data_IF_056615161774
#
_entry.id   IF_056615161774
#
_cell.length_a   1.000
_cell.length_b   1.000
_cell.length_c   1.000
_cell.angle_alpha   90.00
_cell.angle_beta   90.00
_cell.angle_gamma   90.00
#
_symmetry.space_group_name_H-M   'P 1'
#
loop_
_entity.id
_entity.type
_entity.pdbx_description
1 polymer ?
#
# COMPACT_ATOMS: atom_id res chain seq x y z
N UNK A 1 7.91 -78.70 51.44
CA UNK A 1 7.84 -77.31 52.64
C UNK A 1 8.56 -75.85 52.10
N UNK A 2 7.59 -75.38 51.71
CA UNK A 2 8.19 -73.62 51.86
C UNK A 2 7.10 -73.26 50.51
N UNK A 3 5.80 -72.57 51.45
CA UNK A 3 4.65 -72.12 50.55
C UNK A 3 5.37 -70.69 50.54
N UNK A 4 4.94 -70.02 48.97
CA UNK A 4 5.42 -69.16 48.44
C UNK A 4 3.77 -68.13 48.25
N UNK A 5 3.17 -67.27 49.12
CA UNK A 5 2.12 -66.57 48.56
C UNK A 5 2.56 -65.60 47.24
N UNK A 6 2.00 -65.78 46.40
CA UNK A 6 1.77 -64.17 45.39
C UNK A 6 0.57 -63.70 45.88
N UNK A 7 0.90 -62.44 45.99
CA UNK A 7 -0.46 -61.36 46.31
C UNK A 7 -0.20 -60.67 45.04
N UNK A 8 -1.88 -61.05 44.97
CA UNK A 8 -2.21 -60.25 43.26
C UNK A 8 -2.49 -58.57 44.28
N UNK A 9 -2.29 -57.88 43.50
CA UNK A 9 -2.33 -56.74 43.83
C UNK A 9 -3.47 -56.43 42.70
N UNK A 10 -4.53 -56.53 43.16
CA UNK A 10 -5.96 -56.18 41.91
C UNK A 10 -5.80 -53.95 42.18
N UNK A 11 -4.75 -53.95 40.83
CA UNK A 11 -5.45 -52.48 40.88
C UNK A 11 -6.50 -52.28 39.99
N UNK A 12 -7.30 -51.17 40.89
CA UNK A 12 -8.73 -50.92 40.37
C UNK A 12 -8.16 -49.64 39.85
N UNK A 13 -8.80 -49.94 38.16
CA UNK A 13 -8.20 -48.69 37.73
C UNK A 13 -9.77 -47.86 37.36
N UNK A 14 -10.11 -47.01 38.02
CA UNK A 14 -11.57 -46.38 38.34
C UNK A 14 -10.88 -45.61 37.21
N UNK A 15 -12.51 -45.46 36.29
CA UNK A 15 -11.86 -44.81 34.59
C UNK A 15 -13.89 -44.50 35.24
N UNK A 16 -13.41 -42.74 35.38
CA UNK A 16 -13.76 -41.90 35.68
C UNK A 16 -14.53 -41.24 34.63
N UNK A 17 -15.80 -41.92 33.46
CA UNK A 17 -16.26 -41.38 32.60
C UNK A 17 -16.90 -40.54 33.13
N UNK A 18 -16.02 -39.24 33.21
CA UNK A 18 -16.56 -38.15 32.66
C UNK A 18 -17.39 -37.79 31.26
N UNK A 19 -18.84 -37.94 31.65
CA UNK A 19 -19.61 -37.41 30.97
C UNK A 19 -19.64 -36.10 30.25
N UNK A 20 -18.55 -35.74 30.14
CA UNK A 20 -18.16 -34.73 29.20
C UNK A 20 -20.16 -34.29 28.40
N UNK A 21 -20.78 -33.37 29.35
CA UNK A 21 -21.82 -32.69 29.05
C UNK A 21 -21.43 -31.94 27.46
N UNK A 22 -22.35 -32.11 26.64
CA UNK A 22 -21.54 -31.08 25.34
C UNK A 22 -22.18 -29.65 26.16
N UNK A 23 -21.02 -29.09 26.12
CA UNK A 23 -21.46 -27.79 26.19
C UNK A 23 -22.32 -26.95 25.03
N UNK A 24 -23.74 -27.32 25.13
CA UNK A 24 -24.23 -26.68 24.10
C UNK A 24 -23.23 -25.08 23.69
N UNK A 25 -22.53 -25.01 22.93
CA UNK A 25 -22.69 -24.16 22.17
C UNK A 25 -23.83 -23.67 21.31
N UNK A 26 -24.35 -22.40 22.37
CA UNK A 26 -24.90 -21.24 22.15
C UNK A 26 -24.84 -21.26 20.62
N UNK A 27 -26.09 -21.39 20.05
CA UNK A 27 -26.38 -21.23 18.59
C UNK A 27 -26.38 -19.91 18.62
N UNK A 28 -24.69 -19.95 17.48
CA UNK A 28 -24.17 -18.52 17.53
C UNK A 28 -25.23 -18.15 16.20
N UNK A 29 -25.13 -16.81 16.76
CA UNK A 29 -26.02 -15.53 15.29
C UNK A 29 -24.77 -16.10 14.12
N UNK A 30 -26.42 -16.58 12.92
CA UNK A 30 -25.38 -17.14 11.99
C UNK A 30 -24.22 -15.95 11.12
N UNK A 31 -23.04 -16.27 11.05
CA UNK A 31 -21.91 -15.91 10.48
C UNK A 31 -22.64 -14.35 9.52
N UNK A 32 -22.71 -13.37 9.04
CA UNK A 32 -23.48 -12.77 8.42
C UNK A 32 -22.99 -12.35 6.98
N UNK A 33 -21.39 -13.14 7.04
CA UNK A 33 -20.25 -13.04 6.43
C UNK A 33 -20.42 -14.09 5.29
N UNK A 34 -21.53 -15.24 6.02
CA UNK A 34 -20.81 -16.76 5.00
C UNK A 34 -21.88 -16.62 3.74
N UNK A 35 -22.73 -15.79 3.62
CA UNK A 35 -23.27 -15.48 2.49
C UNK A 35 -22.91 -14.47 1.37
N UNK A 36 -22.43 -13.58 2.01
CA UNK A 36 -21.89 -12.57 1.38
C UNK A 36 -20.75 -12.45 0.25
N UNK A 37 -21.28 -11.96 -0.59
CA UNK A 37 -20.27 -11.67 -2.02
C UNK A 37 -19.91 -10.30 -2.44
N UNK A 38 -18.35 -9.71 -2.93
CA UNK A 38 -18.40 -8.61 -2.82
C UNK A 38 -18.67 -7.39 -2.97
N UNK A 39 -20.35 -7.44 -3.73
CA UNK A 39 -21.09 -6.88 -3.97
C UNK A 39 -21.72 -6.05 -2.50
N UNK A 40 -22.05 -7.15 -1.46
CA UNK A 40 -22.87 -6.89 -0.67
C UNK A 40 -21.96 -6.39 0.57
N UNK A 41 -20.55 -6.77 0.66
CA UNK A 41 -19.64 -5.70 1.32
C UNK A 41 -19.65 -4.36 0.77
N UNK A 42 -19.28 -3.89 -0.48
CA UNK A 42 -19.50 -2.67 -1.22
C UNK A 42 -20.24 -1.79 -1.06
N UNK A 43 -22.03 -2.22 -0.83
CA UNK A 43 -22.98 -2.00 -0.50
C UNK A 43 -23.14 -1.84 1.00
N UNK A 44 -22.79 -2.70 1.81
CA UNK A 44 -22.56 -2.49 3.23
C UNK A 44 -21.57 -1.14 3.64
N UNK A 45 -20.72 -1.44 2.90
CA UNK A 45 -19.46 -0.39 3.28
C UNK A 45 -19.85 1.14 2.74
N UNK A 46 -20.32 1.45 1.94
CA UNK A 46 -20.52 2.70 1.22
C UNK A 46 -21.77 3.08 1.74
N UNK A 47 -23.17 2.41 1.96
CA UNK A 47 -24.15 2.78 2.17
C UNK A 47 -23.81 3.51 4.36
N UNK A 48 -23.42 2.94 4.60
CA UNK A 48 -23.16 3.39 6.24
C UNK A 48 -21.91 4.30 6.32
N UNK A 49 -21.09 5.12 5.29
CA UNK A 49 -19.59 5.39 5.35
C UNK A 49 -19.75 6.52 3.58
N UNK A 50 -21.51 7.05 3.06
CA UNK A 50 -21.12 8.25 1.93
C UNK A 50 -19.93 9.35 1.97
N UNK A 51 -19.58 9.87 3.48
CA UNK A 51 -18.88 10.61 3.17
C UNK A 51 -17.62 9.94 3.68
N UNK A 52 -16.17 9.87 2.98
CA UNK A 52 -15.43 9.83 3.79
C UNK A 52 -13.93 10.64 3.08
N UNK A 53 -14.51 11.81 3.17
CA UNK A 53 -13.74 12.54 2.68
C UNK A 53 -12.25 12.83 3.46
N UNK A 54 -10.64 12.84 2.80
CA UNK A 54 -9.61 12.51 3.41
C UNK A 54 -9.48 13.73 4.68
N UNK A 55 -9.05 13.35 5.26
CA UNK A 55 -8.45 14.49 6.52
C UNK A 55 -10.30 15.08 7.46
N UNK A 56 -10.87 13.97 7.78
CA UNK A 56 -12.49 14.68 8.08
C UNK A 56 -12.84 13.56 8.98
N UNK A 57 -13.90 13.90 9.96
CA UNK A 57 -14.63 12.99 10.92
C UNK A 57 -15.04 11.58 9.85
N UNK A 58 -15.16 11.68 8.70
CA UNK A 58 -16.23 11.03 7.98
C UNK A 58 -14.76 9.90 7.23
N UNK A 59 -13.50 10.23 7.16
CA UNK A 59 -12.83 9.48 6.74
C UNK A 59 -12.42 8.19 8.42
N UNK A 60 -12.14 8.98 9.27
CA UNK A 60 -12.53 8.09 10.63
C UNK A 60 -13.59 7.40 11.07
N UNK A 61 -14.75 8.00 10.77
CA UNK A 61 -15.94 7.19 10.71
C UNK A 61 -15.60 6.10 10.27
N UNK A 62 -15.63 6.00 8.79
CA UNK A 62 -14.99 4.70 8.11
C UNK A 62 -14.34 4.01 8.33
N UNK A 63 -12.90 4.23 8.49
CA UNK A 63 -12.12 3.69 9.51
C UNK A 63 -12.71 2.73 10.27
N UNK A 64 -13.41 3.35 11.64
CA UNK A 64 -13.60 2.57 12.34
C UNK A 64 -14.87 1.77 12.56
N UNK A 65 -15.73 2.04 11.27
CA UNK A 65 -16.31 0.62 10.49
C UNK A 65 -15.89 0.04 9.77
N UNK A 66 -14.62 0.05 9.09
CA UNK A 66 -13.65 -1.08 8.68
C UNK A 66 -13.20 -2.19 9.59
N UNK A 67 -13.03 -1.33 11.00
CA UNK A 67 -12.54 -1.85 12.06
C UNK A 67 -13.55 -2.64 12.86
N UNK A 68 -14.59 -2.70 12.51
CA UNK A 68 -15.87 -3.08 13.62
C UNK A 68 -15.88 -4.45 12.70
N UNK A 69 -16.39 -4.44 11.34
CA UNK A 69 -16.25 -5.31 10.11
C UNK A 69 -15.02 -6.82 10.64
N UNK A 70 -14.37 -6.14 10.85
CA UNK A 70 -12.83 -7.05 10.73
C UNK A 70 -13.24 -8.04 12.28
N UNK A 71 -13.69 -7.34 12.99
CA UNK A 71 -13.45 -7.45 14.49
C UNK A 71 -14.76 -8.75 14.71
N UNK A 72 -16.09 -8.47 13.91
CA UNK A 72 -17.15 -9.28 13.88
C UNK A 72 -16.56 -10.80 12.86
N UNK A 73 -15.43 -10.83 12.13
CA UNK A 73 -15.13 -12.19 11.73
C UNK A 73 -13.82 -12.38 12.20
N UNK A 74 -13.38 -12.02 13.18
CA UNK A 74 -12.84 -12.58 14.66
C UNK A 74 -11.72 -12.17 14.89
N UNK A 75 -10.77 -10.79 13.49
CA UNK A 75 -10.38 -10.33 14.14
C UNK A 75 -10.01 -8.98 15.09
N UNK A 76 -9.68 -9.63 16.29
CA UNK A 76 -9.86 -9.23 17.70
C UNK A 76 -8.42 -8.19 17.98
N UNK A 77 -8.68 -7.40 18.99
CA UNK A 77 -7.96 -6.86 19.62
C UNK A 77 -6.37 -8.01 20.73
N UNK A 78 -7.25 -8.91 20.61
CA UNK A 78 -7.03 -10.34 21.78
C UNK A 78 -6.27 -10.83 20.47
N UNK A 79 -4.69 -11.73 21.00
CA UNK A 79 -4.05 -12.53 20.10
C UNK A 79 -4.86 -14.24 20.36
N UNK A 80 -5.85 -13.80 20.66
CA UNK A 80 -6.23 -15.61 21.18
C UNK A 80 -6.33 -16.77 19.68
N UNK A 81 -6.63 -16.26 19.07
CA UNK A 81 -6.63 -16.88 17.72
C UNK A 81 -5.52 -17.31 16.82
N UNK A 82 -4.95 -15.96 16.92
CA UNK A 82 -3.91 -15.61 15.80
C UNK A 82 -4.41 -14.50 14.53
N UNK A 83 -5.61 -14.00 15.25
CA UNK A 83 -5.78 -13.17 14.28
C UNK A 83 -6.24 -12.20 14.72
N UNK A 84 -5.47 -10.79 14.69
CA UNK A 84 -5.59 -9.14 15.28
C UNK A 84 -5.73 -7.99 14.48
N UNK A 85 -6.54 -7.16 15.06
CA UNK A 85 -7.05 -6.10 14.10
C UNK A 85 -6.41 -5.07 14.80
N UNK A 86 -5.77 -3.85 14.38
CA UNK A 86 -5.26 -2.52 15.28
C UNK A 86 -6.01 -1.35 14.39
N UNK A 87 -6.63 0.23 14.80
CA UNK A 87 -6.44 1.33 14.25
C UNK A 87 -4.94 1.91 14.66
N UNK A 88 -4.45 2.40 13.52
CA UNK A 88 -3.03 3.11 13.48
C UNK A 88 -3.01 4.50 12.88
N UNK A 89 -2.91 5.32 14.12
CA UNK A 89 -2.94 6.49 14.00
C UNK A 89 -1.57 7.01 13.66
N UNK A 90 -1.79 8.02 12.79
CA UNK A 90 -0.45 8.40 12.22
C UNK A 90 -0.49 10.31 11.77
N UNK A 91 0.23 11.07 11.82
CA UNK A 91 0.03 12.34 11.68
C UNK A 91 0.93 12.72 10.29
N UNK A 92 0.09 13.58 9.45
CA UNK A 92 0.89 13.92 8.47
C UNK A 92 0.54 15.97 8.00
N UNK A 93 1.64 16.52 7.14
CA UNK A 93 1.01 17.54 6.89
C UNK A 93 0.70 17.85 5.38
N UNK A 94 -0.48 17.86 5.29
CA UNK A 94 -0.90 18.55 3.30
C UNK A 94 -0.44 18.78 2.51
N UNK A 95 0.67 18.36 1.70
CA UNK A 95 1.26 19.21 0.37
C UNK A 95 0.39 19.99 -0.06
N UNK A 96 -0.43 19.94 0.02
CA UNK A 96 -1.36 21.03 -1.52
C UNK A 96 -1.69 22.35 0.24
N UNK A 97 -2.10 22.38 1.24
CA UNK A 97 -2.46 23.11 1.41
C UNK A 97 -1.99 23.72 3.20
N UNK A 98 -0.98 22.61 3.16
CA UNK A 98 0.62 22.83 4.24
C UNK A 98 -0.98 22.72 5.69
N UNK A 99 -1.39 22.30 5.86
CA UNK A 99 -2.20 22.18 6.60
C UNK A 99 -2.15 20.55 7.74
N UNK A 100 -1.83 20.76 9.41
CA UNK A 100 -1.58 19.29 9.91
C UNK A 100 -2.77 18.98 10.30
N UNK A 101 -3.10 17.60 9.52
CA UNK A 101 -3.99 16.58 9.69
C UNK A 101 -3.68 14.94 10.59
N UNK A 102 -4.25 14.89 10.76
CA UNK A 102 -4.33 13.04 11.10
C UNK A 102 -5.33 11.93 10.36
N UNK A 103 -4.49 11.09 10.15
CA UNK A 103 -5.12 10.03 9.34
C UNK A 103 -5.23 8.43 10.14
N UNK A 104 -5.75 7.71 10.07
CA UNK A 104 -5.66 6.21 10.46
C UNK A 104 -5.63 5.07 9.16
N UNK A 105 -4.96 4.20 9.39
CA UNK A 105 -4.69 3.03 8.55
C UNK A 105 -5.59 1.34 9.83
N UNK A 106 -6.13 0.91 8.95
CA UNK A 106 -6.88 0.38 9.78
C UNK A 106 -6.30 -0.87 9.55
N UNK A 107 -5.54 -1.97 10.20
CA UNK A 107 -4.66 -3.25 10.06
C UNK A 107 -5.39 -4.22 10.68
N UNK A 108 -5.46 -5.27 9.66
CA UNK A 108 -5.80 -6.98 10.20
C UNK A 108 -4.73 -7.44 10.32
N UNK A 109 -4.47 -8.54 10.77
CA UNK A 109 -3.33 -9.86 11.00
C UNK A 109 -3.95 -11.20 10.87
N UNK A 110 -3.76 -11.59 10.09
CA UNK A 110 -3.54 -13.31 10.35
C UNK A 110 -1.74 -13.73 10.35
N UNK A 111 -1.88 -14.11 12.30
CA UNK A 111 -0.51 -14.51 12.53
C UNK A 111 -0.37 -15.66 12.25
N UNK A 112 0.48 -16.52 11.69
CA UNK A 112 0.95 -17.94 11.85
C UNK A 112 2.13 -18.31 13.01
N UNK A 113 2.20 -19.40 13.09
CA UNK A 113 3.04 -19.90 14.45
C UNK A 113 4.34 -19.99 14.00
N UNK A 114 5.78 -19.62 14.10
CA UNK A 114 6.57 -19.51 13.51
C UNK A 114 7.22 -19.48 12.20
N UNK A 115 5.84 -18.58 11.34
CA UNK A 115 6.44 -17.63 10.03
C UNK A 115 6.98 -16.35 10.04
N UNK A 116 7.61 -15.83 9.73
CA UNK A 116 8.79 -14.90 9.67
C UNK A 116 8.63 -13.72 8.59
N UNK A 117 7.76 -14.81 7.34
CA UNK A 117 7.34 -13.86 6.28
C UNK A 117 5.68 -13.16 6.43
N UNK A 118 5.33 -12.06 5.61
CA UNK A 118 4.43 -12.01 5.18
C UNK A 118 4.04 -11.61 4.18
N UNK A 119 2.58 -11.63 3.87
CA UNK A 119 2.22 -11.29 2.18
C UNK A 119 1.11 -10.29 2.60
N UNK A 120 1.21 -8.68 2.50
CA UNK A 120 0.53 -7.37 2.62
C UNK A 120 -1.03 -7.63 1.45
N UNK A 121 -1.86 -7.24 1.66
CA UNK A 121 -3.24 -7.33 0.87
C UNK A 121 -3.62 -5.88 1.50
N UNK A 122 -3.79 -4.43 0.14
CA UNK A 122 -4.03 -3.27 0.60
C UNK A 122 -4.95 -2.98 0.09
N UNK A 123 -5.49 -1.81 0.42
CA UNK A 123 -6.35 -0.72 -0.66
C UNK A 123 -6.58 0.56 0.47
N UNK A 124 -7.23 1.49 0.14
CA UNK A 124 -7.38 2.82 0.73
C UNK A 124 -8.83 2.74 0.46
N UNK A 125 -9.49 3.54 1.67
CA UNK A 125 -10.49 3.92 1.89
C UNK A 125 -11.51 5.08 2.00
N UNK A 126 -10.69 6.11 2.25
CA UNK A 126 -10.82 7.46 1.64
C UNK A 126 -11.25 7.72 0.63
N UNK A 127 -12.00 8.85 0.40
CA UNK A 127 -12.51 9.77 -0.79
C UNK A 127 -12.50 11.06 -0.74
N UNK A 128 -12.98 11.76 -1.77
CA UNK A 128 -13.34 13.30 -2.38
C UNK A 128 -14.61 13.63 -2.07
N UNK A 129 -15.50 13.06 -0.98
CA UNK A 129 -16.86 13.40 -1.10
C UNK A 129 -17.13 14.97 -0.99
N UNK A 130 -16.73 15.24 -0.13
CA UNK A 130 -16.83 16.83 0.62
C UNK A 130 -15.72 17.62 0.67
N UNK A 131 -14.38 16.95 -0.50
CA UNK A 131 -13.85 18.31 -0.74
C UNK A 131 -13.69 19.08 -1.81
N UNK A 132 -13.32 20.60 -1.50
CA UNK A 132 -13.70 21.54 -2.34
C UNK A 132 -12.69 22.01 -2.77
N UNK A 133 -12.52 22.27 -4.29
CA UNK A 133 -11.30 22.54 -5.05
C UNK A 133 -11.77 24.28 -5.80
N UNK A 134 -11.17 25.12 -5.12
CA UNK A 134 -11.68 26.10 -6.08
C UNK A 134 -13.02 26.89 -5.26
N UNK A 135 -13.82 26.37 -4.38
CA UNK A 135 -15.32 26.30 -3.80
C UNK A 135 -16.14 25.65 -4.85
N UNK A 136 -15.48 24.34 -5.50
CA UNK A 136 -16.77 23.45 -5.84
C UNK A 136 -16.37 22.28 -5.71
N UNK A 137 -17.80 21.13 -5.22
CA UNK A 137 -17.13 19.98 -4.36
C UNK A 137 -16.48 18.72 -5.71
N UNK A 138 -15.45 18.12 -5.84
CA UNK A 138 -15.08 17.42 -6.50
C UNK A 138 -15.84 16.03 -6.58
N UNK A 139 -15.87 15.43 -5.66
CA UNK A 139 -16.09 14.18 -5.70
C UNK A 139 -17.25 13.51 -5.28
N UNK A 140 -17.81 12.51 -5.48
CA UNK A 140 -18.99 11.20 -4.79
C UNK A 140 -18.80 10.90 -4.30
N UNK A 141 -20.00 9.64 -3.70
CA UNK A 141 -19.97 8.87 -2.53
C UNK A 141 -18.57 7.72 -2.90
N UNK A 142 -17.60 7.72 -3.79
CA UNK A 142 -16.32 6.92 -4.13
C UNK A 142 -17.04 5.56 -4.08
N UNK A 143 -18.23 5.21 -4.62
CA UNK A 143 -18.33 3.80 -4.31
C UNK A 143 -17.07 3.02 -5.51
N UNK A 144 -17.30 3.13 -6.34
CA UNK A 144 -15.87 2.89 -7.11
C UNK A 144 -15.05 2.90 -6.71
N UNK A 145 -14.05 3.25 -5.95
CA UNK A 145 -12.86 3.58 -4.99
C UNK A 145 -13.34 2.60 -4.45
N UNK A 146 -14.26 2.36 -3.75
CA UNK A 146 -14.28 1.01 -2.31
C UNK A 146 -14.51 -0.24 -3.05
N UNK A 147 -14.42 -0.75 -4.53
CA UNK A 147 -14.85 -1.52 -4.36
C UNK A 147 -13.42 -2.81 -4.25
N UNK A 148 -12.15 -1.86 -4.00
CA UNK A 148 -11.04 -2.29 -3.56
C UNK A 148 -11.07 -2.56 -1.74
N UNK A 149 -11.93 -1.91 -1.32
CA UNK A 149 -12.21 -2.15 0.41
C UNK A 149 -13.11 -3.68 0.55
N UNK A 150 -14.00 -3.43 -0.23
CA UNK A 150 -15.11 -4.50 -0.58
C UNK A 150 -14.14 -5.86 -1.05
N UNK A 151 -13.10 -6.13 -1.51
CA UNK A 151 -12.51 -7.11 -2.36
C UNK A 151 -11.37 -7.97 -1.11
N UNK A 152 -10.91 -6.65 0.06
CA UNK A 152 -10.12 -7.07 0.97
C UNK A 152 -10.56 -7.38 1.96
N UNK A 153 -11.90 -7.19 2.20
CA UNK A 153 -12.93 -7.74 3.42
C UNK A 153 -13.36 -8.86 2.88
N UNK A 154 -13.64 -9.45 1.91
CA UNK A 154 -14.19 -10.71 1.47
C UNK A 154 -12.59 -11.42 1.72
N UNK A 155 -11.66 -11.14 1.48
CA UNK A 155 -10.24 -11.70 1.19
C UNK A 155 -9.87 -12.22 2.79
N UNK A 156 -9.79 -11.31 3.25
CA UNK A 156 -10.28 -10.87 5.00
C UNK A 156 -10.72 -12.42 5.47
N UNK A 157 -12.04 -12.05 5.24
CA UNK A 157 -13.11 -13.65 5.59
C UNK A 157 -12.43 -14.58 5.01
N UNK A 158 -12.39 -14.73 3.71
CA UNK A 158 -11.90 -16.46 2.88
C UNK A 158 -10.94 -17.00 3.52
N UNK A 159 -9.58 -16.07 3.89
CA UNK A 159 -8.53 -16.47 4.39
C UNK A 159 -8.10 -16.23 5.71
N UNK A 160 -9.48 -16.22 6.55
CA UNK A 160 -8.98 -16.00 8.00
C UNK A 160 -8.73 -17.53 8.86
N UNK A 161 -9.24 -18.48 7.94
CA UNK A 161 -8.77 -19.82 8.12
C UNK A 161 -7.92 -20.94 7.59
N UNK A 162 -7.34 -20.22 6.59
CA UNK A 162 -6.62 -21.07 5.75
C UNK A 162 -5.61 -21.14 5.94
N UNK A 163 -4.95 -22.25 6.01
CA UNK A 163 -3.55 -22.93 6.14
C UNK A 163 -2.67 -21.98 5.63
N UNK A 164 -1.78 -21.04 5.77
CA UNK A 164 -0.60 -20.31 5.06
C UNK A 164 0.58 -21.05 5.72
N UNK A 165 1.66 -20.73 4.93
CA UNK A 165 3.06 -20.95 5.37
C UNK A 165 3.86 -19.46 6.07
N UNK A 166 2.79 -18.44 5.56
CA UNK A 166 3.23 -16.86 6.32
C UNK A 166 2.29 -16.44 6.73
N UNK A 167 2.60 -14.97 7.30
CA UNK A 167 1.26 -14.43 7.82
C UNK A 167 0.58 -13.04 6.52
N UNK A 168 -0.48 -12.89 6.93
CA UNK A 168 -0.76 -11.65 6.11
C UNK A 168 -1.50 -11.05 6.71
N UNK A 169 -1.48 -9.54 6.43
CA UNK A 169 -1.98 -8.31 7.05
C UNK A 169 -2.38 -7.79 5.86
N UNK A 170 -4.11 -7.50 6.07
CA UNK A 170 -4.37 -6.64 5.55
C UNK A 170 -4.63 -5.31 6.15
N UNK A 171 -4.54 -4.35 4.99
CA UNK A 171 -4.02 -2.57 5.06
C UNK A 171 -5.64 -1.92 4.54
N UNK A 172 -6.42 -1.69 5.01
CA UNK A 172 -7.18 -0.22 4.42
C UNK A 172 -6.24 1.10 5.25
N UNK A 173 -5.81 1.60 4.16
CA UNK A 173 -5.24 2.96 3.83
C UNK A 173 -5.91 3.90 4.43
N UNK A 174 -5.84 4.73 5.14
CA UNK A 174 -5.96 6.59 5.18
C UNK A 174 -5.40 7.35 4.24
N UNK A 175 -5.89 8.73 4.05
CA UNK A 175 -5.01 9.71 3.30
C UNK A 175 -4.43 9.57 2.24
N UNK A 176 -4.83 8.43 1.37
CA UNK A 176 -4.53 8.21 -0.24
C UNK A 176 -4.63 9.27 -1.05
N UNK A 177 -6.05 10.22 -0.87
CA UNK A 177 -6.16 10.84 -1.92
C UNK A 177 -5.20 12.20 -1.83
N UNK A 178 -4.92 12.73 -0.78
CA UNK A 178 -3.71 13.96 -0.67
C UNK A 178 -2.67 13.63 -0.71
N UNK A 179 -2.09 12.58 -0.78
CA UNK A 179 -0.89 11.79 -1.26
C UNK A 179 0.07 10.34 -0.44
N UNK A 180 -0.88 9.57 -0.57
CA UNK A 180 -0.78 8.00 0.31
C UNK A 180 0.06 8.00 1.10
N UNK A 181 -0.26 9.20 2.03
CA UNK A 181 0.00 8.99 3.78
C UNK A 181 0.15 8.46 4.20
N UNK A 182 -1.29 7.29 4.44
CA UNK A 182 -1.16 5.98 5.36
C UNK A 182 -0.14 5.27 4.95
N UNK A 183 -0.02 4.58 3.28
CA UNK A 183 1.01 3.59 3.12
C UNK A 183 2.31 3.98 3.13
N UNK A 184 3.08 5.93 3.09
CA UNK A 184 4.12 6.17 3.86
C UNK A 184 4.21 6.00 5.14
N UNK A 185 3.58 6.01 5.88
CA UNK A 185 3.58 5.83 7.68
C UNK A 185 3.34 4.55 8.22
N UNK A 186 2.40 3.65 6.96
CA UNK A 186 2.58 2.59 7.51
C UNK A 186 4.11 1.44 7.37
N UNK A 187 4.61 2.06 6.51
CA UNK A 187 5.64 1.30 6.05
C UNK A 187 7.03 2.18 6.82
N UNK A 188 6.85 3.03 7.41
CA UNK A 188 7.57 3.99 8.37
C UNK A 188 7.63 3.29 9.85
N UNK A 189 6.33 2.65 10.39
CA UNK A 189 5.92 2.79 11.60
C UNK A 189 6.24 0.56 11.76
N UNK A 190 6.04 0.00 10.37
CA UNK A 190 6.16 -1.58 10.66
C UNK A 190 7.43 -2.13 9.64
N UNK A 191 8.82 -1.33 9.68
CA UNK A 191 9.45 -1.71 9.41
C UNK A 191 9.96 -3.22 9.19
N UNK A 192 10.17 -3.77 10.50
CA UNK A 192 10.13 -5.44 10.20
C UNK A 192 8.94 -6.24 9.45
N UNK A 193 8.14 -6.03 9.00
CA UNK A 193 7.02 -6.32 8.26
C UNK A 193 7.24 -6.12 6.90
N UNK A 194 7.56 -4.69 6.74
CA UNK A 194 7.82 -4.47 5.62
C UNK A 194 9.20 -5.05 4.48
N UNK A 195 10.57 -5.18 5.28
CA UNK A 195 11.78 -5.95 5.40
C UNK A 195 11.22 -7.50 4.83
N UNK A 196 10.29 -8.13 5.19
CA UNK A 196 10.33 -9.44 5.41
C UNK A 196 8.84 -9.89 4.57
N UNK A 197 8.31 -9.14 3.62
CA UNK A 197 7.31 -9.22 3.34
C UNK A 197 7.60 -9.62 1.64
N UNK A 198 6.82 -10.89 1.18
CA UNK A 198 7.23 -11.45 0.55
C UNK A 198 6.64 -10.68 -1.42
N UNK A 199 5.01 -10.33 -0.92
CA UNK A 199 4.26 -9.32 -2.06
C UNK A 199 3.21 -8.83 -1.37
N UNK A 200 3.21 -7.34 -1.66
CA UNK A 200 2.27 -6.51 -1.42
C UNK A 200 1.33 -6.62 -2.47
N UNK A 201 0.36 -6.89 -2.34
CA UNK A 201 -1.24 -6.79 -3.32
C UNK A 201 -1.82 -5.55 -3.04
N UNK A 202 -1.83 -4.51 -3.66
CA UNK A 202 -2.69 -3.47 -4.05
C UNK A 202 -4.13 -3.79 -4.91
N UNK A 203 -5.71 -3.18 -4.09
CA UNK A 203 -6.55 -3.14 -4.67
C UNK A 203 -6.78 -1.98 -4.96
N UNK A 204 -7.05 -1.58 -6.32
CA UNK A 204 -7.36 0.18 -6.13
C UNK A 204 -8.42 -0.34 -7.18
N UNK A 205 -9.78 0.39 -6.95
CA UNK A 205 -11.02 0.28 -7.82
C UNK A 205 -11.18 -0.34 -9.09
N UNK A 206 -11.13 -1.57 -8.18
CA UNK A 206 -10.94 -2.82 -9.21
C UNK A 206 -12.20 -3.67 -9.67
N UNK A 207 -13.45 -2.84 -9.39
CA UNK A 207 -14.43 -2.88 -10.01
C UNK A 207 -15.35 -2.54 -10.86
N UNK A 208 -14.18 -1.35 -11.55
CA UNK A 208 -14.92 -0.34 -12.49
C UNK A 208 -14.19 -0.71 -13.90
N UNK A 209 -14.37 0.68 -14.70
CA UNK A 209 -13.60 0.07 -15.70
C UNK A 209 -13.78 -0.80 -16.85
N UNK A 210 -13.74 -0.93 -18.05
CA UNK A 210 -13.94 -2.26 -19.37
C UNK A 210 -13.24 -3.21 -18.54
N UNK A 211 -12.33 -3.29 -18.16
CA UNK A 211 -11.34 -4.80 -17.50
C UNK A 211 -10.59 -4.81 -16.14
N UNK A 212 -10.59 -5.46 -15.65
CA UNK A 212 -9.76 -5.81 -14.31
C UNK A 212 -8.13 -6.08 -15.28
N UNK A 213 -6.81 -5.10 -14.66
CA UNK A 213 -5.49 -5.10 -15.20
C UNK A 213 -5.25 -5.47 -13.67
N UNK A 214 -3.51 -6.06 -13.91
CA UNK A 214 -2.82 -6.47 -12.88
C UNK A 214 -1.32 -5.54 -13.55
N UNK A 215 -0.65 -5.16 -12.79
CA UNK A 215 0.78 -4.41 -12.75
C UNK A 215 1.61 -4.26 -11.66
N UNK A 216 2.79 -4.67 -12.31
CA UNK A 216 3.68 -4.89 -11.30
C UNK A 216 5.15 -3.58 -11.14
N UNK A 217 5.10 -3.28 -12.24
CA UNK A 217 6.46 -2.68 -12.56
C UNK A 217 6.71 -2.46 -14.19
N UNK A 218 7.25 -1.39 -14.46
CA UNK A 218 7.67 -1.32 -16.04
C UNK A 218 8.75 -2.36 -16.67
N UNK A 219 8.85 -3.04 -15.81
CA UNK A 219 9.69 -4.56 -16.30
C UNK A 219 9.10 -5.83 -15.83
N UNK A 220 8.63 -6.55 -16.85
CA UNK A 220 7.95 -8.14 -16.41
C UNK A 220 8.79 -8.58 -15.13
N UNK A 221 8.25 -9.19 -14.45
CA UNK A 221 8.63 -9.32 -12.86
C UNK A 221 8.25 -11.06 -13.01
N UNK A 222 9.30 -12.14 -12.49
CA UNK A 222 8.75 -13.52 -11.84
C UNK A 222 7.50 -13.47 -11.02
N UNK A 223 7.04 -13.12 -10.01
CA UNK A 223 5.76 -13.33 -9.66
C UNK A 223 4.63 -12.25 -10.39
N UNK A 224 4.81 -11.14 -11.44
CA UNK A 224 4.15 -10.95 -12.05
C UNK A 224 3.73 -12.01 -13.25
N UNK A 225 4.08 -13.00 -13.58
CA UNK A 225 4.39 -13.49 -14.68
C UNK A 225 3.40 -14.91 -14.07
N UNK A 226 4.01 -15.55 -12.75
CA UNK A 226 3.69 -16.33 -11.52
C UNK A 226 2.17 -15.91 -11.58
N UNK A 227 1.75 -15.06 -11.62
CA UNK A 227 0.44 -14.59 -11.18
C UNK A 227 -0.83 -14.13 -12.49
N UNK A 228 0.07 -14.04 -13.59
CA UNK A 228 -1.08 -13.85 -14.64
C UNK A 228 -1.10 -15.58 -14.89
N UNK A 229 -0.06 -16.18 -14.98
CA UNK A 229 -0.19 -17.89 -15.47
C UNK A 229 -1.49 -18.45 -14.71
N UNK A 230 -1.00 -18.43 -13.30
CA UNK A 230 -2.44 -18.77 -12.57
C UNK A 230 -3.64 -17.47 -12.92
N UNK A 231 -3.79 -16.48 -13.47
CA UNK A 231 -5.56 -16.32 -14.08
C UNK A 231 -5.78 -17.15 -15.24
N UNK A 232 -4.33 -17.58 -16.34
CA UNK A 232 -4.75 -18.14 -17.27
C UNK A 232 -5.27 -19.37 -17.15
N UNK A 233 -4.63 -20.02 -16.26
CA UNK A 233 -5.08 -21.17 -15.75
C UNK A 233 -6.56 -21.59 -15.34
N UNK A 234 -7.23 -20.59 -14.17
CA UNK A 234 -8.09 -20.38 -13.86
C UNK A 234 -8.97 -19.64 -14.50
N UNK A 235 -8.78 -19.32 -16.19
CA UNK A 235 -9.87 -18.74 -16.87
C UNK A 235 -10.66 -17.81 -16.57
N UNK A 236 -9.36 -16.14 -16.25
CA UNK A 236 -9.97 -15.28 -15.35
C UNK A 236 -9.42 -14.02 -16.12
N UNK A 237 -10.38 -13.46 -16.57
CA UNK A 237 -10.15 -12.45 -17.66
C UNK A 237 -9.32 -10.71 -16.75
N UNK A 238 -7.80 -10.61 -16.75
CA UNK A 238 -7.07 -10.17 -16.24
C UNK A 238 -6.27 -9.82 -17.30
N UNK A 239 -5.89 -8.42 -17.00
CA UNK A 239 -4.77 -8.09 -18.85
C UNK A 239 -4.00 -7.23 -18.13
N UNK A 240 -2.93 -7.46 -18.91
CA UNK A 240 -1.94 -6.26 -18.98
C UNK A 240 -2.00 -4.93 -18.90
N UNK A 241 -1.97 -3.75 -18.59
CA UNK A 241 -1.98 -2.40 -19.15
C UNK A 241 -1.04 -2.29 -20.38
N UNK A 242 -1.53 -1.65 -21.26
CA UNK A 242 -1.08 -1.20 -22.86
C UNK A 242 0.38 -0.50 -22.61
N UNK A 243 1.41 -1.09 -22.99
CA UNK A 243 2.89 -0.96 -22.96
C UNK A 243 2.97 0.92 -23.68
N UNK A 244 1.89 1.50 -24.38
CA UNK A 244 1.83 2.64 -24.86
C UNK A 244 1.27 3.78 -24.01
N UNK A 245 0.52 3.05 -23.79
CA UNK A 245 -0.64 4.12 -22.94
C UNK A 245 0.14 4.67 -21.34
N UNK A 246 -0.17 5.61 -20.79
CA UNK A 246 0.31 6.24 -19.69
C UNK A 246 -1.07 6.22 -18.58
N UNK A 247 -1.34 5.86 -17.19
CA UNK A 247 -2.55 5.81 -16.50
C UNK A 247 -2.15 7.69 -16.11
N UNK A 248 -3.29 8.04 -17.12
CA UNK A 248 -3.20 9.78 -16.06
C UNK A 248 -4.01 9.64 -15.29
N UNK A 249 -2.73 9.66 -13.88
CA UNK A 249 -3.43 10.09 -12.56
C UNK A 249 -4.64 11.06 -12.46
N UNK A 250 -5.17 11.21 -11.49
CA UNK A 250 -6.55 12.01 -11.22
C UNK A 250 -6.18 13.18 -10.73
N UNK A 251 -7.00 13.95 -11.70
CA UNK A 251 -6.99 15.57 -12.14
C UNK A 251 -6.72 16.20 -10.70
N UNK A 252 -6.66 15.93 -9.47
CA UNK A 252 -6.20 16.35 -7.97
C UNK A 252 -5.46 16.47 -7.81
N UNK A 253 -4.15 15.25 -7.73
CA UNK A 253 -2.92 15.34 -7.09
C UNK A 253 -2.17 16.03 -8.32
N UNK A 254 -1.12 16.93 -7.55
CA UNK A 254 -0.10 17.68 -7.59
C UNK A 254 0.77 16.32 -7.80
N UNK A 255 1.49 16.28 -8.80
CA UNK A 255 2.10 14.79 -8.72
C UNK A 255 3.52 15.33 -8.74
N UNK A 256 4.25 16.12 -8.86
CA UNK A 256 4.90 17.15 -8.24
C UNK A 256 5.54 16.92 -7.08
N UNK A 257 4.46 17.18 -6.19
CA UNK A 257 4.66 17.28 -4.38
C UNK A 257 4.89 16.21 -4.08
N UNK A 258 4.56 14.81 -4.95
CA UNK A 258 4.71 13.60 -4.22
C UNK A 258 6.02 13.08 -4.09
N UNK A 259 6.36 12.72 -3.13
CA UNK A 259 8.43 12.48 -2.68
C UNK A 259 8.35 11.16 -3.79
N UNK A 260 7.95 10.42 -4.53
CA UNK A 260 7.92 9.93 -5.30
C UNK A 260 7.81 9.78 -6.75
N UNK A 261 8.47 9.71 -7.93
CA UNK A 261 8.28 10.12 -9.17
C UNK A 261 8.28 8.86 -9.80
N UNK A 262 6.94 7.73 -9.80
CA UNK A 262 6.77 6.63 -10.38
C UNK A 262 6.03 7.30 -11.70
N UNK A 263 6.65 6.46 -13.20
CA UNK A 263 5.67 6.45 -14.31
C UNK A 263 4.71 5.82 -14.84
N UNK A 264 4.62 5.05 -13.73
CA UNK A 264 3.08 3.69 -13.56
C UNK A 264 2.02 4.63 -13.22
N UNK A 265 1.21 3.72 -12.53
CA UNK A 265 -0.20 4.11 -11.34
C UNK A 265 0.72 4.40 -10.42
N UNK A 266 0.21 5.89 -10.40
CA UNK A 266 0.64 5.92 -8.85
C UNK A 266 -0.52 5.56 -7.35
N UNK A 267 -0.43 4.77 -6.79
CA UNK A 267 -0.70 4.53 -5.28
C UNK A 267 0.01 3.30 -4.53
N UNK A 268 -0.67 2.96 -4.16
CA UNK A 268 -0.05 2.79 -2.29
C UNK A 268 1.04 1.51 -2.87
N UNK A 269 1.34 0.57 -3.53
CA UNK A 269 1.78 -0.33 -4.35
C UNK A 269 3.24 0.44 -4.87
N UNK A 270 3.47 1.41 -5.21
CA UNK A 270 4.43 2.47 -5.74
C UNK A 270 5.42 2.72 -4.79
N UNK A 271 4.86 2.86 -2.98
CA UNK A 271 5.90 3.41 -2.13
C UNK A 271 6.28 1.84 -1.66
N UNK A 272 6.01 0.64 -2.00
CA UNK A 272 6.40 -0.66 -1.34
C UNK A 272 7.38 -0.77 -1.91
N UNK A 273 7.05 -0.44 -3.26
CA UNK A 273 8.28 -0.82 -4.80
C UNK A 273 9.23 -0.26 -4.30
N UNK A 274 9.41 0.73 -3.41
CA UNK A 274 10.82 1.96 -2.98
C UNK A 274 11.47 1.26 -2.34
N UNK A 275 10.60 0.08 -1.05
CA UNK A 275 11.24 -0.41 -0.35
C UNK A 275 11.96 -1.84 -0.73
N UNK A 276 11.50 -1.71 -1.88
CA UNK A 276 12.25 -3.05 -2.18
C UNK A 276 11.44 -4.59 -2.21
N UNK A 277 10.12 -4.30 -1.97
CA UNK A 277 8.69 -4.86 -1.97
C UNK A 277 8.38 -5.40 -3.40
N UNK A 278 8.03 -6.46 -3.50
CA UNK A 278 7.79 -7.21 -4.58
C UNK A 278 6.32 -6.54 -4.55
N UNK A 279 5.71 -6.13 -5.74
CA UNK A 279 4.25 -5.48 -5.50
C UNK A 279 3.41 -6.14 -6.62
N UNK A 280 1.78 -5.71 -6.43
CA UNK A 280 1.17 -5.98 -7.79
C UNK A 280 -0.24 -5.43 -7.16
N UNK A 281 -0.59 -4.59 -8.31
CA UNK A 281 -1.96 -3.29 -8.60
C UNK A 281 -2.19 -4.13 -9.39
N UNK A 282 -4.08 -4.72 -8.72
CA UNK A 282 -5.16 -5.03 -9.42
C UNK A 282 -6.19 -3.44 -9.10
N UNK A 283 -6.17 -3.27 -10.03
CA UNK A 283 -7.15 -2.31 -11.04
C UNK A 283 -8.19 -2.26 -12.22
N UNK A 284 -9.42 -1.33 -11.77
CA UNK A 284 -10.08 -1.77 -12.98
C UNK A 284 -9.84 -0.50 -13.96
N UNK A 285 -10.03 -0.33 -15.27
CA UNK A 285 -9.55 0.55 -16.13
C UNK A 285 -10.14 0.57 -17.60
N UNK A 286 -10.43 1.93 -18.32
CA UNK A 286 -10.91 1.74 -19.85
C UNK A 286 -10.05 2.65 -20.59
N UNK A 287 -9.51 1.87 -20.93
CA UNK A 287 -8.33 2.29 -21.77
C UNK A 287 -9.03 2.97 -23.32
N UNK A 288 -9.86 2.54 -23.75
CA UNK A 288 -10.65 3.07 -25.16
C UNK A 288 -11.06 4.33 -24.89
N UNK A 289 -10.90 5.09 -23.57
CA UNK A 289 -11.13 6.28 -23.58
C UNK A 289 -9.88 7.12 -22.66
N UNK A 290 -10.07 8.24 -22.89
CA UNK A 290 -9.06 8.77 -21.84
C UNK A 290 -9.22 8.84 -20.76
N UNK A 291 -8.41 8.33 -19.32
CA UNK A 291 -8.71 8.55 -18.67
C UNK A 291 -9.15 7.57 -17.32
N UNK A 292 -9.32 7.49 -16.34
CA UNK A 292 -10.00 6.25 -15.16
C UNK A 292 -11.89 5.67 -16.20
N UNK A 293 -11.88 5.69 -17.04
CA UNK A 293 -12.85 5.43 -18.04
C UNK A 293 -13.36 6.16 -18.90
N UNK A 294 -13.02 6.53 -20.08
CA UNK A 294 -13.43 6.86 -21.16
C UNK A 294 -14.90 6.88 -21.12
N UNK A 295 -15.44 8.19 -21.81
CA UNK A 295 -16.85 8.20 -21.48
C UNK A 295 -17.48 6.22 -22.76
N UNK A 296 -17.04 5.50 -22.60
CA UNK A 296 -17.92 4.53 -22.96
C UNK A 296 -19.50 4.03 -22.93
N UNK A 297 -20.34 4.35 -23.76
CA UNK A 297 -21.53 4.51 -23.50
C UNK A 297 -22.07 3.12 -22.09
N UNK A 298 -21.18 2.23 -22.29
CA UNK A 298 -21.75 1.22 -20.98
C UNK A 298 -21.01 1.44 -19.76
N UNK A 299 -19.90 2.24 -19.84
CA UNK A 299 -19.09 2.04 -18.85
C UNK A 299 -18.40 3.39 -18.42
N UNK A 300 -19.57 4.52 -18.01
CA UNK A 300 -19.12 5.84 -17.84
C UNK A 300 -17.62 5.96 -16.74
N UNK A 301 -17.06 7.09 -17.01
CA UNK A 301 -15.60 7.26 -15.97
C UNK A 301 -17.02 7.81 -14.75
N UNK A 302 -16.61 7.12 -13.56
CA UNK A 302 -17.28 7.73 -11.98
C UNK A 302 -16.59 7.68 -11.09
N UNK A 303 -15.34 7.21 -11.07
CA UNK A 303 -14.15 6.95 -10.28
C UNK A 303 -13.52 8.63 -9.80
N UNK A 304 -13.64 9.19 -8.97
CA UNK A 304 -12.83 10.38 -8.55
C UNK A 304 -14.01 11.97 -9.13
N UNK A 305 -15.09 11.32 -9.32
CA UNK A 305 -15.88 12.36 -9.76
C UNK A 305 -17.51 12.54 -9.03
N UNK A 306 -18.23 13.27 -9.00
CA UNK A 306 -19.36 14.00 -8.63
C UNK A 306 -20.71 12.90 -8.70
N UNK A 307 -19.65 11.70 -9.66
CA UNK A 307 -21.20 10.49 -10.27
C UNK A 307 -20.81 9.46 -9.76
N UNK A 308 -19.39 9.47 -8.93
CA UNK A 308 -19.11 8.08 -7.65
C UNK A 308 -19.83 7.96 -6.98
N UNK A 309 -21.25 7.29 -7.41
CA UNK A 309 -22.20 7.29 -6.15
C UNK A 309 -22.54 5.69 -6.31
N UNK A 310 -23.11 5.08 -5.16
CA UNK A 310 -23.32 3.90 -5.21
C UNK A 310 -24.43 3.27 -6.60
N UNK A 311 -25.44 4.47 -6.47
CA UNK A 311 -27.08 4.26 -7.50
C UNK A 311 -25.98 4.56 -9.19
N UNK A 312 -25.08 5.53 -8.89
CA UNK A 312 -24.94 4.89 -10.35
C UNK A 312 -23.61 3.89 -10.58
N UNK A 313 -23.28 3.65 -9.59
CA UNK A 313 -22.07 2.28 -9.67
C UNK A 313 -23.37 1.41 -9.65
N UNK A 314 -24.28 0.92 -9.34
CA UNK A 314 -25.08 -0.23 -9.36
C UNK A 314 -25.60 0.01 -10.81
N UNK A 315 -26.00 0.98 -11.02
CA UNK A 315 -26.30 1.29 -12.57
C UNK A 315 -25.82 1.06 -13.75
N UNK A 316 -24.13 0.89 -13.81
CA UNK A 316 -23.39 0.86 -14.56
C UNK A 316 -22.15 -0.29 -14.69
N UNK A 317 -22.10 -0.82 -13.18
CA UNK A 317 -21.28 -1.74 -13.06
C UNK A 317 -22.27 -3.10 -11.92
N UNK A 318 -22.65 -2.74 -12.17
CA UNK A 318 -23.37 -4.24 -10.95
C UNK A 318 -23.20 -5.20 -11.62
N UNK A 319 -23.18 -5.85 -12.48
CA UNK A 319 -22.54 -7.05 -13.38
C UNK A 319 -21.16 -7.38 -13.65
N UNK A 320 -21.10 -6.27 -14.13
CA UNK A 320 -19.81 -6.13 -14.76
C UNK A 320 -18.38 -5.95 -13.48
N UNK A 321 -18.99 -5.09 -13.15
CA UNK A 321 -17.78 -4.78 -11.62
C UNK A 321 -17.89 -5.51 -10.41
N UNK A 322 -18.97 -6.48 -10.28
CA UNK A 322 -19.27 -7.48 -9.37
C UNK A 322 -18.50 -8.91 -10.10
N UNK A 323 -18.49 -9.21 -11.23
CA UNK A 323 -17.84 -10.03 -11.94
C UNK A 323 -15.59 -9.78 -11.67
N UNK A 324 -15.49 -8.42 -11.59
CA UNK A 324 -14.07 -7.81 -11.90
C UNK A 324 -13.48 -8.03 -10.00
N UNK A 325 -14.18 -7.50 -9.45
CA UNK A 325 -14.58 -8.11 -7.94
C UNK A 325 -14.27 -9.35 -7.75
N UNK A 326 -14.90 -10.11 -8.10
CA UNK A 326 -15.09 -11.46 -8.07
C UNK A 326 -13.57 -12.46 -8.79
N UNK A 327 -13.17 -12.19 -9.65
CA UNK A 327 -12.15 -12.32 -9.95
C UNK A 327 -10.85 -11.72 -9.50
N UNK A 328 -10.72 -10.36 -9.22
CA UNK A 328 -9.71 -10.37 -8.20
C UNK A 328 -9.29 -11.04 -6.49
N UNK A 329 -10.80 -11.41 -5.92
CA UNK A 329 -10.66 -12.57 -5.04
C UNK A 329 -10.48 -13.48 -5.37
N UNK A 330 -10.57 -14.30 -6.29
CA UNK A 330 -10.08 -15.54 -6.81
C UNK A 330 -8.73 -15.74 -7.53
N UNK A 331 -8.31 -14.88 -7.98
CA UNK A 331 -7.00 -14.57 -8.29
C UNK A 331 -5.94 -14.44 -7.08
N UNK A 332 -6.48 -13.46 -5.99
CA UNK A 332 -5.64 -13.20 -5.21
C UNK A 332 -5.24 -14.28 -4.15
N UNK A 333 -6.52 -14.80 -3.55
CA UNK A 333 -6.52 -16.45 -3.13
C UNK A 333 -5.92 -17.68 -3.82
N UNK A 334 -5.99 -17.41 -5.03
CA UNK A 334 -5.52 -18.93 -5.93
C UNK A 334 -3.86 -18.63 -6.14
N UNK A 335 -3.43 -17.38 -5.75
CA UNK A 335 -2.29 -16.95 -5.86
C UNK A 335 -1.37 -16.77 -4.21
N UNK A 336 -1.97 -16.60 -3.25
CA UNK A 336 -1.61 -16.75 -1.81
C UNK A 336 -1.42 -18.26 -1.34
N UNK A 337 -2.72 -18.97 -1.91
CA UNK A 337 -2.37 -20.49 -1.66
C UNK A 337 -1.63 -21.50 -2.47
N UNK A 338 -1.32 -20.80 -3.52
CA UNK A 338 -0.36 -21.85 -4.59
C UNK A 338 0.69 -22.24 -3.57
N UNK A 339 0.88 -23.60 -3.78
CA UNK A 339 1.76 -24.44 -2.89
C UNK A 339 3.58 -23.61 -3.24
N UNK A 340 4.03 -23.16 -4.26
CA UNK A 340 5.31 -22.55 -5.30
C UNK A 340 5.31 -21.19 -4.73
N UNK A 341 4.26 -20.29 -4.45
CA UNK A 341 4.16 -18.91 -4.56
C UNK A 341 5.25 -18.45 -3.36
N UNK A 342 5.72 -18.92 -2.27
CA UNK A 342 6.76 -18.16 -1.33
C UNK A 342 8.03 -18.46 -2.17
N UNK A 343 8.14 -19.40 -2.63
CA UNK A 343 9.72 -19.53 -3.29
C UNK A 343 9.70 -18.49 -4.82
N UNK A 344 8.62 -18.77 -5.86
CA UNK A 344 8.54 -17.52 -6.83
C UNK A 344 8.95 -15.90 -6.48
N UNK A 345 8.32 -15.84 -5.06
CA UNK A 345 8.26 -14.26 -4.73
C UNK A 345 10.02 -14.16 -3.88
N UNK A 346 10.10 -15.24 -2.80
CA UNK A 346 11.78 -14.69 -2.92
C UNK A 346 12.55 -15.17 -3.93
N UNK A 347 12.36 -16.14 -4.86
CA UNK A 347 13.55 -15.87 -6.18
C UNK A 347 13.44 -15.09 -7.09
N UNK A 348 11.78 -14.19 -7.28
CA UNK A 348 11.74 -12.51 -8.27
C UNK A 348 12.32 -11.31 -6.74
N UNK A 349 12.33 -11.27 -5.92
CA UNK A 349 12.83 -10.00 -4.75
C UNK A 349 14.57 -10.30 -4.98
N UNK A 350 15.28 -11.58 -5.38
CA UNK A 350 16.57 -11.56 -5.16
C UNK A 350 17.06 -10.91 -6.54
N UNK A 351 16.46 -11.48 -7.87
CA UNK A 351 16.68 -11.16 -9.12
C UNK A 351 16.43 -9.48 -8.98
N UNK A 352 15.52 -9.03 -8.24
CA UNK A 352 15.61 -7.03 -8.25
C UNK A 352 16.60 -6.72 -7.73
N UNK A 353 16.90 -7.26 -6.52
CA UNK A 353 18.09 -7.26 -5.74
C UNK A 353 19.72 -7.37 -5.97
N UNK A 354 20.25 -8.26 -6.94
CA UNK A 354 21.23 -8.84 -6.91
C UNK A 354 22.19 -7.19 -7.43
N UNK A 355 22.41 -6.60 -6.66
CA UNK A 355 23.33 -5.84 -6.54
C UNK A 355 24.21 -6.14 -5.12
N UNK A 356 25.25 -7.56 -5.69
CA UNK A 356 26.05 -8.38 -4.91
C UNK A 356 27.27 -7.53 -5.35
N UNK A 357 27.33 -7.34 -6.76
CA UNK A 357 28.54 -6.40 -7.16
C UNK A 357 28.75 -5.09 -6.78
N UNK A 358 27.62 -4.19 -6.07
CA UNK A 358 27.66 -2.81 -5.35
C UNK A 358 28.34 -3.13 -3.86
N UNK A 359 28.38 -4.41 -3.16
CA UNK A 359 28.59 -4.73 -1.86
C UNK A 359 29.85 -5.32 -1.69
N UNK A 360 30.48 -5.43 -3.12
CA UNK A 360 31.64 -5.84 -2.91
C UNK A 360 32.70 -4.73 -2.06
N UNK A 361 33.61 -5.15 -1.27
CA UNK A 361 34.95 -4.23 -0.49
C UNK A 361 35.42 -3.39 -1.65
N UNK A 362 35.55 -3.62 -2.76
CA UNK A 362 36.74 -3.23 -4.13
C UNK A 362 35.46 -1.56 -4.24
N UNK A 363 34.66 -2.02 -4.82
CA UNK A 363 33.49 -0.90 -5.37
C UNK A 363 32.97 0.09 -4.70
N UNK A 364 33.02 -0.64 -2.93
CA UNK A 364 32.40 0.78 -2.06
C UNK A 364 33.75 1.64 -1.80
N UNK A 365 34.92 1.41 -2.23
CA UNK A 365 36.30 1.82 -1.83
C UNK A 365 36.41 2.49 -3.09
N UNK A 366 36.19 2.31 -4.55
CA UNK A 366 36.29 2.88 -5.63
C UNK A 366 34.70 4.08 -5.85
N UNK A 367 33.94 3.92 -5.07
CA UNK A 367 32.79 4.95 -5.04
C UNK A 367 33.30 6.46 -3.75
N UNK A 368 33.40 5.58 -2.41
CA UNK A 368 33.83 6.66 -1.82
C UNK A 368 35.37 7.29 -1.97
N UNK A 369 36.23 6.53 -2.71
CA UNK A 369 37.41 7.54 -3.42
C UNK A 369 37.18 8.61 -4.20
N UNK A 370 36.24 8.15 -5.37
CA UNK A 370 36.10 8.75 -6.57
C UNK A 370 34.82 10.19 -5.64
N UNK A 371 33.91 10.04 -4.82
CA UNK A 371 33.27 10.97 -4.00
C UNK A 371 34.46 11.65 -3.14
N UNK A 372 35.11 11.52 -2.64
CA UNK A 372 36.40 12.18 -1.75
C UNK A 372 37.25 12.77 -2.76
N UNK A 373 37.68 12.63 -3.75
CA UNK A 373 38.18 12.65 -5.29
C UNK A 373 37.11 14.00 -5.55
N UNK A 374 35.93 14.30 -6.19
CA UNK A 374 35.50 15.19 -6.45
C UNK A 374 34.77 16.26 -5.93
N UNK A 375 35.00 15.92 -4.44
CA UNK A 375 35.07 16.97 -3.11
C UNK A 375 36.20 17.48 -3.18
N UNK A 376 37.27 16.58 -2.74
CA UNK A 376 39.01 17.72 -3.25
C UNK A 376 38.46 18.54 -4.29
N UNK A 377 38.22 18.05 -5.14
CA UNK A 377 38.49 18.78 -6.78
C UNK A 377 37.48 20.40 -6.45
N UNK A 378 36.45 19.70 -6.32
CA UNK A 378 35.32 21.09 -6.16
C UNK A 378 35.60 21.90 -4.79
N UNK A 379 36.62 21.87 -3.72
CA UNK A 379 37.29 22.46 -2.43
C UNK A 379 38.52 23.53 -3.32
N UNK A 380 38.89 22.71 -4.25
CA UNK A 380 40.23 23.19 -4.77
C UNK A 380 39.89 24.58 -5.82
N UNK A 381 38.47 24.45 -6.44
CA UNK A 381 38.31 25.19 -7.66
C UNK A 381 37.74 26.40 -6.43
N UNK A 382 36.89 26.31 -5.70
CA UNK A 382 36.54 27.07 -4.80
C UNK A 382 38.03 27.88 -4.07
N UNK A 383 38.69 27.51 -3.70
CA UNK A 383 40.20 27.88 -3.47
C UNK A 383 40.82 29.39 -3.96
N UNK A 384 40.73 28.49 -5.23
CA UNK A 384 41.06 29.42 -6.67
C UNK A 384 40.57 30.64 -6.77
N UNK A 385 38.64 30.50 -6.69
CA UNK A 385 38.33 31.50 -6.75
C UNK A 385 38.08 32.40 -5.65
N UNK A 386 38.52 32.12 -4.79
CA UNK A 386 38.62 32.79 -3.42
C UNK A 386 39.98 33.61 -3.16
N UNK A 387 41.42 33.02 -4.18
CA UNK A 387 42.04 33.54 -3.84
C UNK A 387 42.39 35.23 -4.88
N UNK A 388 41.68 34.58 -6.16
CA UNK A 388 41.73 35.37 -7.04
C UNK A 388 40.77 37.00 -6.93
N UNK A 389 39.31 36.56 -6.06
CA UNK A 389 38.48 37.30 -5.16
C UNK A 389 39.38 38.30 -4.60
N UNK A 390 40.43 37.78 -3.81
CA UNK A 390 41.06 38.49 -2.38
C UNK A 390 42.14 39.50 -3.00
N UNK A 391 43.03 38.36 -4.60
CA UNK A 391 43.77 39.56 -5.10
C UNK A 391 42.98 40.75 -6.37
N UNK A 392 42.15 40.44 -6.55
CA UNK A 392 41.63 41.43 -6.87
C UNK A 392 40.60 42.67 -5.92
N UNK A 393 40.44 42.65 -4.92
CA UNK A 393 40.30 43.50 -3.71
C UNK A 393 41.53 43.95 -2.98
N UNK A 394 42.67 43.29 -3.20
CA UNK A 394 43.86 44.15 -2.80
C UNK A 394 44.22 45.42 -4.10
N UNK A 395 43.79 45.02 -5.35
CA UNK A 395 44.52 46.03 -6.38
C UNK A 395 43.28 46.62 -6.34
N UNK A 396 42.11 46.60 -6.05
CA UNK A 396 41.45 47.69 -5.71
C UNK A 396 41.56 49.00 -4.50
N UNK A 397 41.74 47.96 -3.26
CA UNK A 397 41.67 49.19 -2.67
C UNK A 397 43.45 49.92 -2.77
N UNK A 398 44.53 49.57 -2.65
CA UNK A 398 45.75 50.07 -3.71
C UNK A 398 45.73 51.01 -4.81
N UNK A 399 44.54 50.77 -5.40
CA UNK A 399 44.07 52.15 -6.19
C UNK A 399 43.53 53.17 -5.66
N UNK A 400 42.73 52.86 -4.82
CA UNK A 400 42.00 53.58 -3.86
C UNK A 400 42.98 54.77 -3.31
N UNK A 401 44.04 54.25 -2.50
CA UNK A 401 44.67 54.92 -1.95
C UNK A 401 45.88 55.52 -2.76
N UNK A 402 46.15 55.06 -4.16
CA UNK A 402 46.95 56.42 -4.61
C UNK A 402 45.96 57.03 -5.18
N UNK A 403 44.81 56.86 -5.69
CA UNK A 403 43.83 57.63 -6.06
C UNK A 403 44.03 59.27 -4.85
N UNK A 404 43.22 58.70 -3.41
CA UNK A 404 43.62 59.33 -2.39
C UNK A 404 44.62 60.43 -2.64
N UNK A 405 46.25 60.05 -1.98
CA UNK A 405 47.42 60.39 -2.28
C UNK A 405 47.70 61.45 -3.52
N UNK A 406 47.25 61.05 -4.85
CA UNK A 406 46.72 62.03 -5.95
C UNK A 406 45.83 62.78 -5.81
N UNK A 407 44.75 62.88 -4.96
CA UNK A 407 43.73 64.05 -4.91
C UNK A 407 44.29 65.04 -3.55
N UNK A 408 45.22 64.73 -2.50
CA UNK A 408 45.90 65.07 -1.46
C UNK A 408 46.61 66.25 -2.05
N UNK A 409 47.67 65.69 -3.23
CA UNK A 409 48.69 66.54 -3.76
C UNK A 409 47.77 67.67 -4.62
N UNK A 410 47.11 67.72 -5.66
CA UNK A 410 46.26 68.51 -5.51
C UNK A 410 45.72 69.78 -5.23
N UNK A 411 45.35 69.11 -3.79
CA UNK A 411 44.80 70.35 -2.91
C UNK A 411 46.07 70.97 -1.95
N UNK A 412 47.14 70.65 -2.25
CA UNK A 412 48.37 71.37 -1.30
C UNK A 412 48.89 72.52 -2.43
N UNK A 413 48.93 72.56 -3.79
CA UNK A 413 49.04 72.85 -4.82
C UNK A 413 48.24 74.12 -5.05
N UNK A 414 47.28 74.21 -4.60
CA UNK A 414 46.34 75.64 -4.40
C UNK A 414 45.52 76.36 -3.05
#
# INVERSE_FOLDING_TARGET
MRKTIALFVLTLVICSCVSATPIAVAEGEADRFESWNETDFLKDFVSNNLDRTVATAGEEKAGDYVLSVLEEMGYTTRKDNGLTSAKQRFDYVDSINGDANVGYNIVARKDVSGATEFVIIGCHYDNLTSYELNGEKVGGEGAGEATGVAVMLKLAYDLRYETLPFNVVFVAFGGNQLGLYGAEKFIGANQSIVDNTLLMLNLDSVGVGDYLYMYADEVSTKHEDFVYDLSEKLNLDVRKPPKDKKIVAAKIRDDSKLPYHHKGLLSENSLFLDYGVNTLNLFGYNWTGEGYGGESENHPDIVGTKRDTLSNYLAYYSESGQKKMETATALVKAAVTAEDFSAVMKESKKEKFDYSWLVSDKVRIGVSLGILAALAAAAALVYVKLDKIQKNSKKAEDKSDDFQKQSEKVFEDF
#
